data_IF_688362545425
#
_entry.id   IF_688362545425
#
_cell.length_a   1.000
_cell.length_b   1.000
_cell.length_c   1.000
_cell.angle_alpha   90.00
_cell.angle_beta   90.00
_cell.angle_gamma   90.00
#
_symmetry.space_group_name_H-M   'P 1'
#
loop_
_entity.id
_entity.type
_entity.pdbx_description
1 polymer ?
2 polymer ?
3 water ?
#
# COMPACT_ATOMS: atom_id res chain seq x y z
N UNK A 7 -3.61 -23.63 13.14
CA UNK A 7 -4.67 -24.63 12.94
C UNK A 7 -5.79 -24.09 12.05
N UNK A 8 -6.44 -23.03 12.51
CA UNK A 8 -7.41 -22.34 11.69
C UNK A 8 -6.63 -21.49 10.70
N UNK A 9 -5.33 -21.33 10.95
CA UNK A 9 -4.46 -20.65 10.01
C UNK A 9 -4.24 -21.46 8.76
N UNK A 10 -4.16 -22.78 8.95
CA UNK A 10 -4.04 -23.68 7.84
C UNK A 10 -5.32 -23.60 6.99
N UNK A 11 -6.46 -23.51 7.66
CA UNK A 11 -7.75 -23.52 6.96
C UNK A 11 -7.98 -22.21 6.20
N UNK A 12 -7.55 -21.11 6.80
CA UNK A 12 -7.49 -19.81 6.12
C UNK A 12 -6.72 -19.90 4.79
N UNK A 13 -5.49 -20.40 4.87
CA UNK A 13 -4.62 -20.59 3.71
C UNK A 13 -5.24 -21.44 2.59
N UNK A 14 -5.83 -22.57 2.96
CA UNK A 14 -6.47 -23.45 1.98
C UNK A 14 -7.69 -22.77 1.36
N UNK A 15 -8.41 -22.00 2.17
CA UNK A 15 -9.59 -21.31 1.69
C UNK A 15 -9.27 -20.28 0.58
N UNK A 16 -8.30 -19.40 0.86
CA UNK A 16 -7.88 -18.37 -0.07
C UNK A 16 -7.30 -18.97 -1.35
N UNK A 17 -6.44 -19.98 -1.19
CA UNK A 17 -5.79 -20.65 -2.30
C UNK A 17 -6.79 -21.38 -3.19
N UNK A 18 -7.78 -22.02 -2.56
CA UNK A 18 -8.87 -22.65 -3.29
C UNK A 18 -9.58 -21.62 -4.14
N UNK A 19 -9.91 -20.50 -3.51
CA UNK A 19 -10.63 -19.44 -4.19
C UNK A 19 -9.88 -18.95 -5.42
N UNK A 20 -8.58 -18.68 -5.25
CA UNK A 20 -7.77 -18.16 -6.34
C UNK A 20 -7.57 -19.19 -7.42
N UNK A 21 -7.43 -20.45 -7.02
CA UNK A 21 -7.32 -21.54 -7.98
C UNK A 21 -8.62 -21.72 -8.72
N UNK A 22 -9.74 -21.65 -7.98
CA UNK A 22 -11.05 -21.81 -8.59
C UNK A 22 -11.29 -20.70 -9.61
N UNK A 23 -10.74 -19.51 -9.38
CA UNK A 23 -10.95 -18.40 -10.32
C UNK A 23 -10.28 -18.61 -11.68
N UNK A 24 -9.40 -19.60 -11.77
CA UNK A 24 -8.68 -19.91 -13.00
C UNK A 24 -9.02 -21.31 -13.46
N UNK A 25 -10.17 -21.80 -13.01
CA UNK A 25 -10.71 -23.06 -13.47
C UNK A 25 -10.04 -24.30 -12.91
N UNK A 26 -9.16 -24.12 -11.93
CA UNK A 26 -8.49 -25.25 -11.29
C UNK A 26 -9.17 -25.63 -9.98
N UNK A 27 -9.09 -26.90 -9.61
CA UNK A 27 -9.71 -27.36 -8.38
C UNK A 27 -8.68 -27.76 -7.31
N UNK A 28 -8.84 -27.20 -6.11
CA UNK A 28 -7.97 -27.56 -5.00
C UNK A 28 -7.91 -29.07 -4.82
N UNK A 29 -9.07 -29.71 -4.94
CA UNK A 29 -9.21 -31.15 -4.80
C UNK A 29 -8.21 -31.95 -5.64
N UNK A 30 -7.80 -31.37 -6.77
CA UNK A 30 -6.84 -32.02 -7.66
C UNK A 30 -5.40 -32.00 -7.14
N UNK A 31 -5.16 -31.31 -6.02
CA UNK A 31 -3.80 -31.14 -5.50
C UNK A 31 -3.63 -31.43 -4.01
N UNK A 32 -4.65 -32.03 -3.38
CA UNK A 32 -4.57 -32.41 -1.98
C UNK A 32 -5.29 -33.74 -1.73
N UNK A 46 -18.25 -15.71 11.02
CA UNK A 46 -17.32 -15.77 12.14
C UNK A 46 -15.89 -15.85 11.63
N UNK A 47 -15.37 -17.07 11.59
CA UNK A 47 -14.12 -17.35 10.89
C UNK A 47 -14.42 -17.28 9.40
N UNK A 48 -15.70 -17.43 9.06
CA UNK A 48 -16.18 -17.25 7.69
C UNK A 48 -16.10 -15.78 7.29
N UNK A 49 -16.23 -14.88 8.26
CA UNK A 49 -16.13 -13.46 7.96
C UNK A 49 -14.69 -13.08 7.61
N UNK A 50 -13.75 -13.82 8.18
CA UNK A 50 -12.33 -13.62 7.93
C UNK A 50 -11.96 -14.11 6.54
N UNK A 51 -12.39 -15.32 6.20
CA UNK A 51 -12.22 -15.85 4.84
C UNK A 51 -12.77 -14.89 3.79
N UNK A 52 -14.05 -14.55 3.90
CA UNK A 52 -14.72 -13.68 2.93
C UNK A 52 -13.94 -12.38 2.73
N UNK A 53 -13.61 -11.73 3.85
CA UNK A 53 -12.87 -10.47 3.81
C UNK A 53 -11.54 -10.63 3.09
N UNK A 54 -10.83 -11.71 3.41
CA UNK A 54 -9.54 -11.97 2.78
C UNK A 54 -9.66 -12.22 1.26
N UNK A 55 -10.62 -13.07 0.89
CA UNK A 55 -10.95 -13.25 -0.52
C UNK A 55 -11.15 -11.90 -1.21
N UNK A 56 -11.91 -11.02 -0.55
CA UNK A 56 -12.35 -9.78 -1.14
C UNK A 56 -11.22 -8.78 -1.23
N UNK A 57 -10.43 -8.72 -0.17
CA UNK A 57 -9.23 -7.87 -0.16
C UNK A 57 -8.27 -8.31 -1.26
N UNK A 58 -8.10 -9.63 -1.41
CA UNK A 58 -7.20 -10.17 -2.40
C UNK A 58 -7.68 -9.84 -3.80
N UNK A 59 -8.99 -9.93 -4.02
CA UNK A 59 -9.58 -9.54 -5.30
C UNK A 59 -9.31 -8.08 -5.61
N UNK A 60 -9.56 -7.22 -4.62
CA UNK A 60 -9.32 -5.80 -4.79
C UNK A 60 -7.87 -5.50 -5.14
N UNK A 61 -6.97 -6.06 -4.37
CA UNK A 61 -5.54 -6.04 -4.63
C UNK A 61 -5.20 -6.38 -6.08
N UNK A 62 -5.69 -7.52 -6.53
CA UNK A 62 -5.37 -8.00 -7.86
C UNK A 62 -5.99 -7.15 -8.95
N UNK A 63 -7.11 -6.50 -8.63
CA UNK A 63 -7.79 -5.61 -9.58
C UNK A 63 -7.09 -4.27 -9.75
N UNK A 64 -6.80 -3.62 -8.62
CA UNK A 64 -6.23 -2.30 -8.63
C UNK A 64 -4.79 -2.34 -9.15
N UNK A 65 -4.16 -3.51 -9.06
CA UNK A 65 -2.80 -3.69 -9.55
C UNK A 65 -2.70 -4.83 -10.58
N UNK A 66 -3.64 -4.82 -11.51
CA UNK A 66 -3.84 -5.90 -12.47
C UNK A 66 -2.61 -6.12 -13.33
N UNK A 67 -1.97 -5.02 -13.71
CA UNK A 67 -0.78 -5.04 -14.54
C UNK A 67 0.31 -5.81 -13.83
N UNK A 68 0.77 -5.29 -12.69
CA UNK A 68 1.74 -5.97 -11.84
C UNK A 68 1.41 -7.44 -11.64
N UNK A 69 0.13 -7.74 -11.50
CA UNK A 69 -0.29 -9.08 -11.18
C UNK A 69 -0.39 -10.05 -12.35
N UNK A 70 -0.50 -9.51 -13.56
CA UNK A 70 -0.57 -10.34 -14.75
C UNK A 70 0.72 -11.14 -14.92
N UNK A 71 1.82 -10.54 -14.49
CA UNK A 71 3.13 -11.17 -14.64
C UNK A 71 3.87 -11.21 -13.30
N UNK A 72 3.17 -11.53 -12.22
CA UNK A 72 3.77 -11.47 -10.88
C UNK A 72 5.05 -12.31 -10.80
N UNK A 73 4.90 -13.63 -10.92
CA UNK A 73 5.99 -14.57 -10.60
C UNK A 73 6.80 -15.11 -11.78
N UNK A 74 6.56 -14.57 -12.97
CA UNK A 74 7.26 -15.04 -14.17
C UNK A 74 8.77 -15.02 -13.96
N UNK A 75 9.29 -13.90 -13.48
CA UNK A 75 10.71 -13.68 -13.38
C UNK A 75 11.41 -14.50 -12.30
N UNK A 76 10.64 -15.24 -11.52
CA UNK A 76 11.22 -16.11 -10.50
C UNK A 76 11.77 -17.40 -11.11
N UNK A 77 11.22 -17.79 -12.25
CA UNK A 77 11.61 -19.05 -12.90
C UNK A 77 11.47 -20.23 -11.94
N UNK A 78 10.29 -20.35 -11.35
CA UNK A 78 9.96 -21.41 -10.41
C UNK A 78 10.23 -22.82 -10.93
N UNK A 79 10.87 -23.62 -10.09
CA UNK A 79 11.06 -25.04 -10.33
C UNK A 79 10.83 -25.68 -8.96
N UNK A 80 10.53 -26.98 -8.92
CA UNK A 80 10.43 -27.61 -7.60
C UNK A 80 11.71 -27.46 -6.74
N UNK A 81 12.87 -27.42 -7.37
CA UNK A 81 14.12 -27.23 -6.66
C UNK A 81 14.30 -25.84 -6.08
N UNK A 82 13.88 -24.82 -6.81
CA UNK A 82 14.09 -23.46 -6.37
C UNK A 82 12.87 -22.85 -5.67
N UNK A 83 11.71 -23.49 -5.85
CA UNK A 83 10.45 -22.99 -5.31
C UNK A 83 10.57 -22.42 -3.89
N UNK A 84 10.88 -23.26 -2.92
CA UNK A 84 10.89 -22.79 -1.55
C UNK A 84 11.76 -21.56 -1.35
N UNK A 85 12.99 -21.59 -1.87
CA UNK A 85 13.93 -20.48 -1.70
C UNK A 85 13.41 -19.19 -2.34
N UNK A 86 12.74 -19.29 -3.49
CA UNK A 86 12.11 -18.13 -4.08
C UNK A 86 11.06 -17.60 -3.13
N UNK A 87 10.17 -18.48 -2.69
CA UNK A 87 9.14 -18.11 -1.74
C UNK A 87 9.73 -17.42 -0.49
N UNK A 88 10.73 -18.03 0.12
CA UNK A 88 11.27 -17.54 1.36
C UNK A 88 11.92 -16.18 1.21
N UNK A 89 12.58 -15.98 0.07
CA UNK A 89 13.30 -14.74 -0.17
C UNK A 89 12.31 -13.58 -0.28
N UNK A 90 11.24 -13.82 -1.03
CA UNK A 90 10.19 -12.84 -1.26
C UNK A 90 9.48 -12.41 0.03
N UNK A 91 9.08 -13.39 0.84
CA UNK A 91 8.34 -13.15 2.09
C UNK A 91 9.21 -12.45 3.17
N UNK A 92 10.48 -12.85 3.27
CA UNK A 92 11.37 -12.19 4.20
C UNK A 92 11.58 -10.72 3.85
N UNK A 93 11.77 -10.43 2.57
CA UNK A 93 11.96 -9.07 2.12
C UNK A 93 10.70 -8.23 2.35
N UNK A 94 9.56 -8.83 2.01
CA UNK A 94 8.26 -8.19 2.15
C UNK A 94 8.00 -7.70 3.58
N UNK A 95 8.43 -8.49 4.57
CA UNK A 95 8.17 -8.18 5.98
C UNK A 95 9.40 -7.73 6.76
N UNK A 96 10.54 -7.64 6.08
CA UNK A 96 11.81 -7.27 6.74
C UNK A 96 11.70 -6.07 7.65
N UNK A 97 11.07 -5.00 7.16
CA UNK A 97 10.98 -3.79 7.96
C UNK A 97 9.61 -3.56 8.54
N UNK A 98 8.85 -4.65 8.69
CA UNK A 98 7.61 -4.58 9.44
C UNK A 98 6.40 -5.21 8.80
N UNK A 99 5.35 -5.36 9.60
CA UNK A 99 4.08 -5.92 9.16
C UNK A 99 3.00 -4.84 9.13
N UNK A 100 2.12 -4.92 8.13
CA UNK A 100 0.83 -4.27 8.20
C UNK A 100 -0.18 -5.15 7.49
N UNK A 101 -1.46 -4.81 7.59
CA UNK A 101 -2.49 -5.67 7.04
C UNK A 101 -2.40 -5.80 5.50
N UNK A 102 -1.92 -4.74 4.85
CA UNK A 102 -1.86 -4.71 3.41
C UNK A 102 -0.77 -5.64 2.93
N UNK A 103 0.33 -5.67 3.68
CA UNK A 103 1.45 -6.57 3.38
C UNK A 103 1.05 -8.02 3.59
N UNK A 104 0.22 -8.28 4.59
CA UNK A 104 -0.35 -9.60 4.79
C UNK A 104 -1.16 -10.01 3.56
N UNK A 105 -2.03 -9.12 3.11
CA UNK A 105 -2.80 -9.35 1.88
C UNK A 105 -1.89 -9.59 0.67
N UNK A 106 -0.82 -8.81 0.54
CA UNK A 106 0.18 -9.05 -0.51
C UNK A 106 0.70 -10.48 -0.44
N UNK A 107 0.96 -10.93 0.79
CA UNK A 107 1.45 -12.27 1.10
C UNK A 107 0.54 -13.39 0.56
N UNK A 108 -0.74 -13.38 0.97
CA UNK A 108 -1.74 -14.31 0.42
C UNK A 108 -1.86 -14.21 -1.13
N UNK A 109 -1.95 -12.99 -1.67
CA UNK A 109 -2.04 -12.80 -3.11
C UNK A 109 -0.84 -13.36 -3.80
N UNK A 110 0.34 -13.12 -3.23
CA UNK A 110 1.59 -13.73 -3.71
C UNK A 110 1.48 -15.25 -3.74
N UNK A 111 1.10 -15.83 -2.61
CA UNK A 111 0.90 -17.27 -2.54
C UNK A 111 -0.04 -17.79 -3.62
N UNK A 112 -1.10 -17.03 -3.92
CA UNK A 112 -2.08 -17.43 -4.91
C UNK A 112 -1.47 -17.46 -6.29
N UNK A 113 -0.79 -16.38 -6.66
CA UNK A 113 -0.11 -16.29 -7.95
C UNK A 113 0.86 -17.46 -8.12
N UNK A 114 1.49 -17.83 -7.02
CA UNK A 114 2.51 -18.85 -7.04
C UNK A 114 1.90 -20.21 -7.36
N UNK A 115 0.80 -20.52 -6.69
CA UNK A 115 0.07 -21.75 -6.93
C UNK A 115 -0.41 -21.81 -8.37
N UNK A 116 -1.08 -20.77 -8.80
CA UNK A 116 -1.65 -20.72 -10.14
C UNK A 116 -0.58 -20.97 -11.21
N UNK A 117 0.55 -20.30 -11.08
CA UNK A 117 1.67 -20.50 -11.98
C UNK A 117 2.15 -21.96 -11.97
N UNK A 118 2.25 -22.54 -10.78
CA UNK A 118 2.67 -23.94 -10.64
C UNK A 118 1.85 -24.81 -11.56
N UNK A 119 0.54 -24.71 -11.44
CA UNK A 119 -0.37 -25.51 -12.24
C UNK A 119 -0.25 -25.20 -13.74
N UNK A 120 -0.26 -23.91 -14.08
CA UNK A 120 -0.06 -23.49 -15.46
C UNK A 120 1.17 -24.19 -16.01
N UNK A 121 2.23 -24.20 -15.21
CA UNK A 121 3.51 -24.73 -15.62
C UNK A 121 3.60 -26.24 -15.42
N UNK A 122 2.50 -26.85 -14.99
CA UNK A 122 2.44 -28.29 -14.77
C UNK A 122 3.36 -28.78 -13.66
N UNK A 123 3.63 -27.89 -12.70
CA UNK A 123 4.37 -28.24 -11.50
C UNK A 123 3.40 -28.45 -10.34
N UNK A 124 2.32 -29.18 -10.60
CA UNK A 124 1.24 -29.38 -9.63
C UNK A 124 1.72 -29.70 -8.21
N UNK A 125 2.78 -30.50 -8.07
CA UNK A 125 3.28 -30.86 -6.74
C UNK A 125 3.48 -29.66 -5.81
N UNK A 126 3.85 -28.52 -6.38
CA UNK A 126 4.15 -27.33 -5.58
C UNK A 126 2.97 -26.75 -4.77
N UNK A 127 1.74 -26.98 -5.22
CA UNK A 127 0.57 -26.35 -4.60
C UNK A 127 0.44 -26.65 -3.11
N UNK A 128 0.56 -27.92 -2.75
CA UNK A 128 0.40 -28.32 -1.35
C UNK A 128 1.58 -27.84 -0.53
N UNK A 129 2.77 -27.90 -1.12
CA UNK A 129 3.95 -27.39 -0.44
C UNK A 129 3.79 -25.90 -0.12
N UNK A 130 3.42 -25.12 -1.13
CA UNK A 130 3.23 -23.67 -0.99
C UNK A 130 2.26 -23.36 0.12
N UNK A 131 1.11 -24.03 0.07
CA UNK A 131 0.13 -23.99 1.14
C UNK A 131 0.76 -24.23 2.52
N UNK A 132 1.59 -25.26 2.60
CA UNK A 132 2.27 -25.59 3.84
C UNK A 132 3.23 -24.49 4.27
N UNK A 133 4.04 -24.00 3.34
CA UNK A 133 4.99 -22.93 3.64
C UNK A 133 4.27 -21.69 4.16
N UNK A 134 3.13 -21.34 3.56
CA UNK A 134 2.41 -20.13 3.97
C UNK A 134 1.87 -20.36 5.36
N UNK A 135 1.34 -21.55 5.60
CA UNK A 135 0.75 -21.87 6.89
C UNK A 135 1.79 -21.73 7.99
N UNK A 136 2.98 -22.26 7.73
CA UNK A 136 4.04 -22.22 8.72
C UNK A 136 4.54 -20.79 8.89
N UNK A 137 4.76 -20.08 7.78
CA UNK A 137 5.17 -18.69 7.89
C UNK A 137 4.16 -17.85 8.67
N UNK A 138 2.88 -18.13 8.45
CA UNK A 138 1.82 -17.37 9.09
C UNK A 138 1.88 -17.58 10.60
N UNK A 139 2.03 -18.84 10.99
CA UNK A 139 2.06 -19.22 12.41
C UNK A 139 3.25 -18.69 13.20
N UNK A 140 4.44 -18.75 12.60
CA UNK A 140 5.69 -18.40 13.26
C UNK A 140 6.03 -16.92 13.17
N UNK A 141 5.55 -16.25 12.12
CA UNK A 141 6.04 -14.91 11.81
C UNK A 141 5.02 -13.79 11.79
N UNK A 142 3.76 -14.13 11.58
CA UNK A 142 2.72 -13.13 11.38
C UNK A 142 1.71 -13.11 12.51
N UNK A 143 1.38 -14.28 13.04
CA UNK A 143 0.31 -14.35 14.05
C UNK A 143 0.61 -13.54 15.31
N UNK A 144 1.87 -13.52 15.75
CA UNK A 144 2.21 -12.62 16.87
C UNK A 144 1.85 -11.18 16.57
N UNK A 145 2.20 -10.69 15.38
CA UNK A 145 1.83 -9.32 15.03
C UNK A 145 0.30 -9.17 15.01
N UNK A 146 -0.37 -10.19 14.49
CA UNK A 146 -1.81 -10.16 14.33
C UNK A 146 -2.52 -10.02 15.67
N UNK A 147 -2.11 -10.82 16.66
CA UNK A 147 -2.67 -10.73 18.01
C UNK A 147 -2.37 -9.37 18.65
N UNK A 148 -1.10 -8.98 18.58
CA UNK A 148 -0.69 -7.66 19.08
C UNK A 148 -1.44 -6.53 18.39
N UNK A 149 -2.10 -6.84 17.28
CA UNK A 149 -2.82 -5.81 16.52
C UNK A 149 -4.32 -6.06 16.33
N UNK A 150 -4.91 -6.82 17.24
CA UNK A 150 -6.36 -6.91 17.29
C UNK A 150 -6.91 -8.28 16.97
N UNK A 151 -6.11 -9.10 16.31
CA UNK A 151 -6.56 -10.36 15.79
C UNK A 151 -7.15 -10.16 14.39
N UNK A 152 -7.67 -11.22 13.81
CA UNK A 152 -8.27 -11.18 12.48
C UNK A 152 -9.61 -10.42 12.46
N UNK A 153 -10.24 -10.31 13.61
CA UNK A 153 -11.52 -9.61 13.71
C UNK A 153 -11.30 -8.14 13.42
N UNK A 154 -10.08 -7.68 13.57
CA UNK A 154 -9.75 -6.31 13.27
C UNK A 154 -9.64 -6.17 11.76
N UNK A 155 -8.98 -7.15 11.15
CA UNK A 155 -8.88 -7.18 9.71
C UNK A 155 -10.26 -7.02 9.11
N UNK A 156 -11.18 -7.88 9.55
CA UNK A 156 -12.53 -7.86 9.01
C UNK A 156 -13.17 -6.50 9.17
N UNK A 157 -12.91 -5.84 10.29
CA UNK A 157 -13.45 -4.51 10.54
C UNK A 157 -12.94 -3.50 9.52
N UNK A 158 -11.62 -3.51 9.31
CA UNK A 158 -10.98 -2.52 8.43
C UNK A 158 -11.14 -2.82 6.94
N UNK A 159 -11.17 -4.09 6.58
CA UNK A 159 -11.10 -4.50 5.17
C UNK A 159 -12.32 -5.27 4.67
N UNK A 160 -13.34 -5.41 5.51
CA UNK A 160 -14.47 -6.26 5.17
C UNK A 160 -15.54 -5.49 4.42
N UNK B 7 17.93 -11.39 -6.91
CA UNK B 7 17.75 -10.06 -7.48
C UNK B 7 16.37 -9.86 -8.15
N UNK B 8 15.84 -10.93 -8.72
CA UNK B 8 14.48 -10.90 -9.24
C UNK B 8 13.47 -11.13 -8.11
N UNK B 9 13.94 -11.72 -7.00
CA UNK B 9 13.12 -11.85 -5.80
C UNK B 9 13.01 -10.52 -5.05
N UNK B 10 14.04 -9.69 -5.14
CA UNK B 10 14.01 -8.35 -4.52
C UNK B 10 13.01 -7.45 -5.21
N UNK B 11 13.01 -7.49 -6.54
CA UNK B 11 12.15 -6.61 -7.31
C UNK B 11 10.69 -6.96 -7.04
N UNK B 12 10.42 -8.26 -6.95
CA UNK B 12 9.05 -8.74 -6.69
C UNK B 12 8.53 -8.29 -5.34
N UNK B 13 9.31 -8.53 -4.29
CA UNK B 13 8.88 -8.17 -2.95
C UNK B 13 8.86 -6.65 -2.78
N UNK B 14 9.80 -5.96 -3.42
CA UNK B 14 9.73 -4.50 -3.45
C UNK B 14 8.39 -4.07 -4.04
N UNK B 15 8.00 -4.73 -5.13
CA UNK B 15 6.73 -4.44 -5.76
C UNK B 15 5.56 -4.78 -4.81
N UNK B 16 5.60 -6.00 -4.28
CA UNK B 16 4.61 -6.46 -3.30
C UNK B 16 4.47 -5.51 -2.11
N UNK B 17 5.60 -5.08 -1.55
CA UNK B 17 5.62 -4.10 -0.47
C UNK B 17 4.98 -2.76 -0.87
N UNK B 18 5.33 -2.24 -2.05
CA UNK B 18 4.80 -0.95 -2.52
C UNK B 18 3.28 -0.97 -2.68
N UNK B 19 2.80 -2.06 -3.26
CA UNK B 19 1.37 -2.20 -3.52
C UNK B 19 0.58 -2.36 -2.22
N UNK B 20 1.00 -3.29 -1.36
CA UNK B 20 0.30 -3.56 -0.11
C UNK B 20 0.27 -2.35 0.82
N UNK B 21 1.39 -1.64 0.91
CA UNK B 21 1.44 -0.39 1.68
C UNK B 21 0.45 0.65 1.12
N UNK B 22 0.27 0.67 -0.19
CA UNK B 22 -0.69 1.61 -0.75
C UNK B 22 -2.14 1.22 -0.45
N UNK B 23 -2.49 -0.01 -0.74
CA UNK B 23 -3.78 -0.56 -0.35
C UNK B 23 -4.07 -0.28 1.16
N UNK B 24 -3.13 -0.60 2.01
CA UNK B 24 -3.23 -0.32 3.44
C UNK B 24 -3.39 1.18 3.76
N UNK B 25 -2.69 2.03 3.01
CA UNK B 25 -2.88 3.49 3.12
C UNK B 25 -4.33 3.88 2.91
N UNK B 26 -4.92 3.37 1.83
CA UNK B 26 -6.26 3.78 1.44
C UNK B 26 -7.27 3.35 2.48
N UNK B 27 -7.11 2.12 2.97
CA UNK B 27 -8.05 1.55 3.92
C UNK B 27 -7.97 2.29 5.27
N UNK B 28 -6.93 3.10 5.42
CA UNK B 28 -6.73 3.93 6.59
C UNK B 28 -7.45 5.27 6.40
N UNK B 29 -7.40 5.80 5.18
CA UNK B 29 -8.09 7.04 4.85
C UNK B 29 -9.59 6.85 5.00
N UNK B 30 -10.05 5.66 4.61
CA UNK B 30 -11.46 5.33 4.76
C UNK B 30 -11.87 5.23 6.22
N UNK B 31 -10.98 4.72 7.06
CA UNK B 31 -11.30 4.49 8.47
C UNK B 31 -11.58 5.78 9.24
N UNK B 32 -11.18 6.92 8.67
CA UNK B 32 -11.43 8.22 9.30
C UNK B 32 -12.81 8.80 8.95
N UNK C 8 14.31 22.29 1.54
CA UNK C 8 14.50 21.11 0.70
C UNK C 8 13.33 20.14 0.84
N UNK C 9 12.88 19.95 2.08
CA UNK C 9 11.57 19.36 2.31
C UNK C 9 10.51 20.32 1.77
N UNK C 10 10.71 21.61 2.06
CA UNK C 10 9.83 22.63 1.53
C UNK C 10 9.82 22.62 0.00
N UNK C 11 10.98 22.39 -0.63
CA UNK C 11 11.06 22.42 -2.08
C UNK C 11 10.28 21.25 -2.67
N UNK C 12 10.43 20.08 -2.05
CA UNK C 12 9.64 18.93 -2.40
C UNK C 12 8.13 19.24 -2.35
N UNK C 13 7.68 19.79 -1.23
CA UNK C 13 6.27 20.15 -1.08
C UNK C 13 5.79 21.12 -2.17
N UNK C 14 6.56 22.15 -2.44
CA UNK C 14 6.17 23.15 -3.43
C UNK C 14 6.18 22.60 -4.87
N UNK C 15 7.17 21.77 -5.19
CA UNK C 15 7.24 21.14 -6.49
C UNK C 15 5.96 20.36 -6.77
N UNK C 16 5.55 19.57 -5.78
CA UNK C 16 4.46 18.62 -5.92
C UNK C 16 3.10 19.32 -5.95
N UNK C 17 2.89 20.25 -5.03
CA UNK C 17 1.68 21.05 -5.07
C UNK C 17 1.59 21.82 -6.39
N UNK C 18 2.70 22.45 -6.77
CA UNK C 18 2.72 23.21 -8.00
C UNK C 18 2.32 22.35 -9.21
N UNK C 19 2.82 21.12 -9.24
CA UNK C 19 2.53 20.23 -10.34
C UNK C 19 1.07 19.79 -10.36
N UNK C 20 0.56 19.45 -9.19
CA UNK C 20 -0.82 19.02 -9.06
C UNK C 20 -1.78 20.12 -9.47
N UNK C 21 -1.48 21.32 -9.01
CA UNK C 21 -2.27 22.49 -9.32
C UNK C 21 -2.27 22.78 -10.83
N UNK C 22 -1.08 22.72 -11.42
CA UNK C 22 -0.90 23.09 -12.81
C UNK C 22 -1.72 22.16 -13.70
N UNK C 23 -1.71 20.89 -13.31
CA UNK C 23 -2.46 19.82 -13.97
C UNK C 23 -3.93 20.21 -14.05
N UNK C 24 -4.46 20.86 -13.00
CA UNK C 24 -5.86 21.27 -13.03
C UNK C 24 -6.03 22.68 -13.60
N UNK C 25 -4.93 23.31 -14.00
CA UNK C 25 -5.00 24.59 -14.67
C UNK C 25 -4.71 25.79 -13.79
N UNK C 26 -4.10 25.56 -12.64
CA UNK C 26 -3.82 26.67 -11.74
C UNK C 26 -2.33 26.94 -11.60
N UNK C 27 -1.99 28.19 -11.32
CA UNK C 27 -0.60 28.57 -11.13
C UNK C 27 -0.28 28.73 -9.64
N UNK C 28 0.80 28.09 -9.21
CA UNK C 28 1.28 28.23 -7.83
C UNK C 28 1.55 29.69 -7.48
N UNK C 29 2.20 30.42 -8.40
CA UNK C 29 2.47 31.84 -8.25
C UNK C 29 1.23 32.61 -7.86
N UNK C 30 0.12 32.24 -8.49
CA UNK C 30 -1.18 32.83 -8.18
C UNK C 30 -1.50 32.67 -6.69
N UNK C 31 -0.72 31.86 -5.98
CA UNK C 31 -1.04 31.52 -4.59
C UNK C 31 0.05 31.80 -3.56
N UNK C 32 1.26 32.12 -4.00
CA UNK C 32 2.37 32.29 -3.05
C UNK C 32 3.32 33.45 -3.38
N UNK C 33 3.76 34.15 -2.34
CA UNK C 33 4.68 35.30 -2.43
C UNK C 33 3.98 36.65 -2.62
N UNK C 46 19.73 12.76 -7.61
CA UNK C 46 19.03 13.88 -8.22
C UNK C 46 17.78 14.25 -7.44
N UNK C 47 17.62 15.55 -7.21
CA UNK C 47 16.39 16.09 -6.65
C UNK C 47 15.28 15.91 -7.69
N UNK C 48 15.62 16.05 -8.97
CA UNK C 48 14.63 15.87 -10.03
C UNK C 48 14.03 14.48 -9.99
N UNK C 49 14.88 13.47 -9.85
CA UNK C 49 14.42 12.09 -9.80
C UNK C 49 13.40 11.83 -8.69
N UNK C 50 13.67 12.38 -7.51
CA UNK C 50 12.75 12.28 -6.38
C UNK C 50 11.44 12.98 -6.73
N UNK C 51 11.54 14.21 -7.22
CA UNK C 51 10.38 15.00 -7.65
C UNK C 51 9.56 14.29 -8.70
N UNK C 52 10.23 13.84 -9.74
CA UNK C 52 9.58 13.09 -10.80
C UNK C 52 8.85 11.86 -10.26
N UNK C 53 9.54 11.06 -9.44
CA UNK C 53 8.91 9.86 -8.89
C UNK C 53 7.70 10.15 -7.99
N UNK C 54 7.77 11.25 -7.25
CA UNK C 54 6.67 11.60 -6.36
C UNK C 54 5.47 12.12 -7.14
N UNK C 55 5.74 12.91 -8.19
CA UNK C 55 4.68 13.33 -9.11
C UNK C 55 3.93 12.13 -9.67
N UNK C 56 4.67 11.11 -10.12
CA UNK C 56 4.03 9.92 -10.68
C UNK C 56 3.29 9.10 -9.66
N UNK C 57 3.88 8.94 -8.47
CA UNK C 57 3.24 8.13 -7.46
C UNK C 57 1.94 8.80 -7.03
N UNK C 58 1.92 10.13 -7.02
CA UNK C 58 0.72 10.87 -6.69
C UNK C 58 -0.38 10.69 -7.73
N UNK C 59 -0.02 10.85 -8.99
CA UNK C 59 -0.97 10.63 -10.05
C UNK C 59 -1.60 9.25 -9.96
N UNK C 60 -0.77 8.22 -9.83
CA UNK C 60 -1.30 6.88 -9.72
C UNK C 60 -2.16 6.65 -8.49
N UNK C 61 -1.75 7.21 -7.36
CA UNK C 61 -2.51 7.10 -6.12
C UNK C 61 -3.87 7.79 -6.25
N UNK C 62 -3.86 8.97 -6.85
CA UNK C 62 -5.10 9.69 -7.11
C UNK C 62 -6.03 8.93 -8.04
N UNK C 63 -5.47 8.25 -9.03
CA UNK C 63 -6.30 7.51 -9.98
C UNK C 63 -6.99 6.33 -9.32
N UNK C 64 -6.30 5.69 -8.38
CA UNK C 64 -6.90 4.54 -7.72
C UNK C 64 -7.79 4.92 -6.56
N UNK C 65 -7.51 6.05 -5.93
CA UNK C 65 -8.02 6.28 -4.60
C UNK C 65 -8.70 7.62 -4.39
N UNK C 66 -8.82 8.41 -5.45
CA UNK C 66 -9.43 9.74 -5.34
C UNK C 66 -10.70 9.76 -4.48
N UNK C 67 -11.53 8.73 -4.58
CA UNK C 67 -12.78 8.66 -3.82
C UNK C 67 -12.62 8.87 -2.30
N UNK C 68 -11.57 8.31 -1.71
CA UNK C 68 -11.34 8.47 -0.28
C UNK C 68 -10.98 9.91 0.04
N UNK C 69 -10.48 10.64 -0.96
CA UNK C 69 -10.18 12.05 -0.77
C UNK C 69 -11.44 12.84 -1.00
N UNK C 70 -12.24 12.40 -1.96
CA UNK C 70 -13.53 13.01 -2.24
C UNK C 70 -14.35 12.98 -0.96
N UNK C 71 -14.43 11.80 -0.35
CA UNK C 71 -15.13 11.60 0.91
C UNK C 71 -14.59 12.51 2.01
N UNK C 72 -13.29 12.46 2.23
CA UNK C 72 -12.66 13.19 3.35
C UNK C 72 -12.70 14.72 3.20
N UNK C 73 -12.15 15.24 2.12
CA UNK C 73 -12.01 16.69 1.96
C UNK C 73 -13.33 17.44 2.09
N UNK C 74 -14.43 16.72 1.93
CA UNK C 74 -15.77 17.29 2.17
C UNK C 74 -16.19 17.04 3.62
N UNK C 75 -15.89 15.85 4.12
CA UNK C 75 -16.22 15.49 5.50
C UNK C 75 -15.41 16.27 6.51
N UNK C 76 -14.26 16.78 6.08
CA UNK C 76 -13.44 17.62 6.94
C UNK C 76 -13.96 19.05 6.90
N UNK C 77 -13.53 19.85 7.86
CA UNK C 77 -13.92 21.23 7.92
C UNK C 77 -12.69 22.11 7.79
N UNK C 78 -12.35 22.44 6.55
CA UNK C 78 -11.21 23.29 6.29
C UNK C 78 -11.69 24.67 5.92
N UNK C 79 -11.36 25.63 6.78
CA UNK C 79 -11.82 27.00 6.61
C UNK C 79 -10.58 27.90 6.72
N UNK C 80 -10.72 29.18 6.30
CA UNK C 80 -9.63 30.14 6.50
C UNK C 80 -9.40 30.35 7.98
N UNK C 81 -10.24 29.70 8.78
CA UNK C 81 -10.10 29.72 10.22
C UNK C 81 -9.19 28.63 10.72
N UNK C 82 -9.22 27.46 10.07
CA UNK C 82 -8.45 26.34 10.61
C UNK C 82 -6.95 26.60 10.63
N UNK C 83 -6.34 26.20 11.74
CA UNK C 83 -4.92 26.31 11.96
C UNK C 83 -4.20 24.96 11.69
N UNK C 84 -2.92 24.90 12.03
CA UNK C 84 -2.09 23.71 11.75
C UNK C 84 -2.50 22.52 12.59
N UNK C 85 -2.77 22.77 13.87
CA UNK C 85 -2.99 21.71 14.87
C UNK C 85 -4.13 20.78 14.48
N UNK C 86 -5.10 21.32 13.74
CA UNK C 86 -6.25 20.54 13.28
C UNK C 86 -5.88 19.63 12.10
N UNK C 87 -5.14 20.20 11.14
CA UNK C 87 -4.59 19.43 10.03
C UNK C 87 -3.66 18.33 10.57
N UNK C 88 -2.73 18.70 11.43
CA UNK C 88 -1.81 17.75 12.04
C UNK C 88 -2.59 16.60 12.68
N UNK C 89 -3.60 16.97 13.47
CA UNK C 89 -4.43 16.02 14.18
C UNK C 89 -5.13 15.00 13.25
N UNK C 90 -5.31 15.37 11.99
CA UNK C 90 -5.90 14.48 10.97
C UNK C 90 -4.84 13.59 10.29
N UNK C 91 -3.85 14.21 9.68
CA UNK C 91 -2.66 13.49 9.21
C UNK C 91 -2.08 12.56 10.30
N UNK C 92 -2.25 12.93 11.57
CA UNK C 92 -1.79 12.06 12.65
C UNK C 92 -2.50 10.70 12.69
N UNK C 93 -3.72 10.64 12.19
CA UNK C 93 -4.43 9.36 12.17
C UNK C 93 -3.88 8.44 11.08
N UNK C 94 -3.42 9.04 9.98
CA UNK C 94 -2.81 8.29 8.89
C UNK C 94 -1.55 7.56 9.35
N UNK C 95 -0.76 8.20 10.21
CA UNK C 95 0.55 7.69 10.63
C UNK C 95 0.58 7.06 12.02
N UNK C 96 -0.57 7.02 12.67
CA UNK C 96 -0.73 6.50 14.02
C UNK C 96 0.05 5.21 14.27
N UNK C 97 -0.16 4.22 13.40
CA UNK C 97 0.42 2.89 13.51
C UNK C 97 1.79 2.81 12.86
N UNK C 98 2.34 3.95 12.46
CA UNK C 98 3.66 4.00 11.87
C UNK C 98 3.70 4.54 10.45
N UNK C 99 4.91 4.58 9.90
CA UNK C 99 5.20 5.24 8.63
C UNK C 99 5.77 4.26 7.62
N UNK C 100 5.39 4.42 6.36
CA UNK C 100 6.07 3.75 5.25
C UNK C 100 5.92 4.66 4.06
N UNK C 101 6.59 4.36 2.94
CA UNK C 101 6.49 5.22 1.76
C UNK C 101 5.06 5.32 1.19
N UNK C 102 4.30 4.24 1.31
CA UNK C 102 2.93 4.25 0.80
C UNK C 102 2.10 5.29 1.53
N UNK C 103 2.21 5.30 2.85
CA UNK C 103 1.49 6.27 3.64
C UNK C 103 1.98 7.68 3.35
N UNK C 104 3.26 7.80 3.05
CA UNK C 104 3.83 9.11 2.73
C UNK C 104 3.30 9.61 1.37
N UNK C 105 3.29 8.73 0.38
CA UNK C 105 2.61 9.05 -0.86
C UNK C 105 1.15 9.44 -0.63
N UNK C 106 0.49 8.77 0.32
CA UNK C 106 -0.90 9.08 0.68
C UNK C 106 -1.02 10.50 1.23
N UNK C 107 -0.01 10.90 1.97
CA UNK C 107 0.04 12.19 2.64
C UNK C 107 0.15 13.34 1.64
N UNK C 108 1.05 13.24 0.67
CA UNK C 108 1.18 14.28 -0.35
C UNK C 108 -0.10 14.46 -1.14
N UNK C 109 -0.69 13.33 -1.51
CA UNK C 109 -1.94 13.32 -2.28
C UNK C 109 -3.07 13.99 -1.52
N UNK C 110 -3.16 13.71 -0.21
CA UNK C 110 -4.12 14.37 0.63
C UNK C 110 -3.92 15.90 0.59
N UNK C 111 -2.69 16.34 0.86
CA UNK C 111 -2.39 17.76 0.78
C UNK C 111 -2.69 18.36 -0.60
N UNK C 112 -2.31 17.64 -1.64
CA UNK C 112 -2.50 18.10 -3.00
C UNK C 112 -3.98 18.29 -3.26
N UNK C 113 -4.78 17.36 -2.75
CA UNK C 113 -6.22 17.44 -2.93
C UNK C 113 -6.84 18.53 -2.05
N UNK C 114 -6.23 18.83 -0.93
CA UNK C 114 -6.70 19.93 -0.09
C UNK C 114 -6.51 21.24 -0.84
N UNK C 115 -5.34 21.40 -1.46
CA UNK C 115 -5.10 22.61 -2.25
C UNK C 115 -6.13 22.70 -3.37
N UNK C 116 -6.39 21.60 -4.05
CA UNK C 116 -7.27 21.61 -5.20
C UNK C 116 -8.69 22.03 -4.78
N UNK C 117 -9.19 21.40 -3.71
CA UNK C 117 -10.52 21.73 -3.18
C UNK C 117 -10.56 23.18 -2.62
N UNK C 118 -9.41 23.70 -2.20
CA UNK C 118 -9.36 25.05 -1.63
C UNK C 118 -9.54 26.13 -2.68
N UNK C 119 -9.03 25.88 -3.86
CA UNK C 119 -9.16 26.84 -4.94
C UNK C 119 -10.60 26.76 -5.47
N UNK C 120 -11.12 25.56 -5.58
CA UNK C 120 -12.48 25.37 -6.03
C UNK C 120 -13.48 26.18 -5.20
N UNK C 121 -13.22 26.30 -3.91
CA UNK C 121 -14.14 27.01 -3.04
C UNK C 121 -13.72 28.46 -2.86
N UNK C 122 -12.71 28.87 -3.61
CA UNK C 122 -12.27 30.25 -3.60
C UNK C 122 -11.44 30.60 -2.36
N UNK C 123 -11.17 29.60 -1.53
CA UNK C 123 -10.31 29.78 -0.38
C UNK C 123 -8.87 29.76 -0.84
N UNK C 124 -8.57 30.48 -1.91
CA UNK C 124 -7.24 30.48 -2.46
C UNK C 124 -6.17 30.70 -1.40
N UNK C 125 -6.55 31.35 -0.30
CA UNK C 125 -5.58 31.73 0.73
C UNK C 125 -4.99 30.52 1.48
N UNK C 126 -5.66 29.37 1.36
CA UNK C 126 -5.25 28.16 2.05
C UNK C 126 -4.03 27.44 1.42
N UNK C 127 -3.94 27.50 0.09
CA UNK C 127 -2.90 26.81 -0.67
C UNK C 127 -1.51 26.89 -0.04
N UNK C 128 -1.03 28.10 0.24
CA UNK C 128 0.33 28.26 0.75
C UNK C 128 0.45 27.98 2.25
N UNK C 129 -0.67 28.00 2.96
CA UNK C 129 -0.71 27.53 4.33
C UNK C 129 -0.57 26.02 4.38
N UNK C 130 -1.32 25.35 3.51
CA UNK C 130 -1.26 23.90 3.40
C UNK C 130 0.15 23.46 3.05
N UNK C 131 0.81 24.22 2.18
CA UNK C 131 2.17 23.89 1.83
C UNK C 131 3.10 24.00 3.04
N UNK C 132 2.94 25.08 3.80
CA UNK C 132 3.70 25.29 5.02
C UNK C 132 3.44 24.19 6.06
N UNK C 133 2.17 23.87 6.31
CA UNK C 133 1.78 22.77 7.20
C UNK C 133 2.43 21.44 6.80
N UNK C 134 2.40 21.16 5.50
CA UNK C 134 2.95 19.91 5.00
C UNK C 134 4.44 19.81 5.27
N UNK C 135 5.17 20.89 5.00
CA UNK C 135 6.60 20.93 5.33
C UNK C 135 6.81 20.73 6.82
N UNK C 136 6.04 21.43 7.63
CA UNK C 136 6.18 21.31 9.07
C UNK C 136 5.98 19.86 9.51
N UNK C 137 4.95 19.20 8.97
CA UNK C 137 4.59 17.85 9.39
C UNK C 137 5.65 16.89 8.90
N UNK C 138 6.11 17.12 7.70
CA UNK C 138 7.18 16.33 7.12
C UNK C 138 8.42 16.43 8.01
N UNK C 139 8.86 17.67 8.23
CA UNK C 139 10.01 17.96 9.10
C UNK C 139 9.97 17.31 10.49
N UNK C 140 8.80 17.41 11.12
CA UNK C 140 8.67 16.99 12.51
C UNK C 140 8.38 15.50 12.67
N UNK C 141 7.45 14.97 11.89
CA UNK C 141 6.97 13.61 12.10
C UNK C 141 7.46 12.54 11.13
N UNK C 142 7.89 12.92 9.94
CA UNK C 142 8.16 11.91 8.90
C UNK C 142 9.64 11.75 8.62
N UNK C 143 10.37 12.85 8.83
CA UNK C 143 11.80 12.91 8.57
C UNK C 143 12.63 11.88 9.33
N UNK C 144 12.42 11.73 10.65
CA UNK C 144 13.20 10.71 11.37
C UNK C 144 13.12 9.34 10.71
N UNK C 145 11.92 8.94 10.31
CA UNK C 145 11.74 7.64 9.64
C UNK C 145 12.48 7.63 8.31
N UNK C 146 12.28 8.70 7.54
CA UNK C 146 12.89 8.83 6.22
C UNK C 146 14.41 8.65 6.26
N UNK C 147 15.05 9.30 7.23
CA UNK C 147 16.48 9.22 7.42
C UNK C 147 16.87 7.84 7.93
N UNK C 148 16.08 7.34 8.87
CA UNK C 148 16.31 6.01 9.44
C UNK C 148 16.12 4.94 8.39
N UNK C 149 15.45 5.28 7.30
CA UNK C 149 15.20 4.28 6.29
C UNK C 149 15.91 4.52 4.98
N UNK C 150 16.96 5.35 4.99
CA UNK C 150 17.81 5.49 3.81
C UNK C 150 17.61 6.77 3.04
N UNK C 151 16.61 7.56 3.43
CA UNK C 151 16.31 8.82 2.77
C UNK C 151 15.54 8.63 1.49
N UNK C 152 15.43 9.70 0.72
CA UNK C 152 14.64 9.68 -0.51
C UNK C 152 15.17 8.78 -1.64
N UNK C 153 16.45 8.40 -1.56
CA UNK C 153 17.04 7.42 -2.47
C UNK C 153 16.21 6.14 -2.44
N UNK C 154 15.70 5.81 -1.26
CA UNK C 154 14.99 4.55 -1.08
C UNK C 154 13.61 4.62 -1.71
N UNK C 155 12.99 5.79 -1.63
CA UNK C 155 11.70 6.03 -2.27
C UNK C 155 11.80 5.88 -3.80
N UNK C 156 12.87 6.41 -4.38
CA UNK C 156 13.12 6.33 -5.81
C UNK C 156 13.44 4.89 -6.27
N UNK C 157 13.94 4.07 -5.37
CA UNK C 157 14.28 2.68 -5.66
C UNK C 157 13.01 1.85 -5.70
N UNK C 158 12.09 2.16 -4.79
CA UNK C 158 10.82 1.48 -4.68
C UNK C 158 9.87 1.90 -5.81
N UNK C 159 9.82 3.19 -6.09
CA UNK C 159 8.81 3.76 -6.97
C UNK C 159 9.30 4.08 -8.40
N UNK C 160 10.51 4.63 -8.52
CA UNK C 160 10.98 5.15 -9.80
C UNK C 160 11.68 4.12 -10.70
#
# INVERSE_FOLDING_TARGET
>A
MSMAMSQSNRELVVDFLSYKLSQKGYSWSQFSDVEENRTEAPEGTESEAVKQALREAGDEFELRYRRAFSDLTSQLHITPGTAYQSFEQVVNELFRDGVNWGRIVAFFSFGGALCVESVDKEMQVLVSRIAAWMATYLNDHLEPWIQENGGWDTFVELYGNNAAAESRKGQERLEHHHHHH
>B
DPVPQDASTKKLSECLKRIGDELDSNMELQRMIA
>C
MSMAMSQSNRELVVDFLSYKLSQKGYSWSQFSDVEENRTEAPEGTESEAVKQALREAGDEFELRYRRAFSDLTSQLHITPGTAYQSFEQVVNELFRDGVNWGRIVAFFSFGGALCVESVDKEMQVLVSRIAAWMATYLNDHLEPWIQENGGWDTFVELYGNNAAAESRKGQERLEHHHHHH
#
